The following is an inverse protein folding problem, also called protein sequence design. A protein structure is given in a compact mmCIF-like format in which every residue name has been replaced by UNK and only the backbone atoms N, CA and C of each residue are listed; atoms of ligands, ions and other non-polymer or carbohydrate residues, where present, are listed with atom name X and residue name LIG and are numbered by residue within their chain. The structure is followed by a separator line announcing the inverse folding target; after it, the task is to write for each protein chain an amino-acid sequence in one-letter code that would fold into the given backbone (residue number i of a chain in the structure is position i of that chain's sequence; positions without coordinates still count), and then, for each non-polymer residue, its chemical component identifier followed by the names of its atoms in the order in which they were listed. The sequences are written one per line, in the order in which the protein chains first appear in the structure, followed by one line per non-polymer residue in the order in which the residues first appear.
data_IF_889508884315
#
_entry.id   IF_889508884315
#
_cell.length_a   1.000
_cell.length_b   1.000
_cell.length_c   1.000
_cell.angle_alpha   90.00
_cell.angle_beta   90.00
_cell.angle_gamma   90.00
#
_symmetry.space_group_name_H-M   'P 1'
#
loop_
_entity.id
_entity.type
_entity.pdbx_description
1 polymer ?
#
# COMPACT_ATOMS: atom_id res chain seq x y z
N UNK A 1 1.05 2.42 -25.08
CA UNK A 1 -0.68 1.79 -24.27
C UNK A 1 -0.49 2.69 -23.09
N UNK A 2 -1.76 3.08 -22.48
CA UNK A 2 -1.92 3.73 -21.52
C UNK A 2 -2.21 3.12 -20.43
N UNK A 3 -1.67 3.41 -18.88
CA UNK A 3 -1.88 3.34 -17.91
C UNK A 3 -2.57 3.68 -17.42
N UNK A 4 -3.86 3.37 -16.24
CA UNK A 4 -4.61 4.25 -15.18
C UNK A 4 -4.44 3.71 -14.07
N UNK A 5 -4.02 4.60 -13.53
CA UNK A 5 -3.42 4.53 -11.75
C UNK A 5 -4.78 5.52 -10.99
N UNK A 6 -4.79 4.12 -10.32
CA UNK A 6 -6.56 4.97 -9.68
C UNK A 6 -5.97 5.01 -8.22
N UNK A 7 -6.01 5.67 -6.76
CA UNK A 7 -5.93 6.11 -5.69
C UNK A 7 -4.38 7.13 -6.12
N UNK A 8 -4.42 7.68 -7.01
CA UNK A 8 -3.39 8.51 -7.91
C UNK A 8 -2.72 9.68 -7.05
N UNK A 9 -3.47 10.33 -6.02
CA UNK A 9 -3.29 11.65 -5.11
C UNK A 9 -3.30 10.94 -3.70
N UNK A 10 -2.89 9.96 -3.33
CA UNK A 10 -2.85 9.27 -2.29
C UNK A 10 -1.13 8.94 -1.98
N UNK A 11 -0.78 8.33 -1.44
CA UNK A 11 0.55 8.27 -0.77
C UNK A 11 1.18 7.44 -1.47
N UNK A 12 0.91 6.30 -1.94
CA UNK A 12 1.61 5.19 -2.74
C UNK A 12 1.34 6.01 -3.95
N UNK A 13 0.12 6.27 -4.64
CA UNK A 13 -0.32 6.38 -6.15
C UNK A 13 0.18 7.69 -6.42
N UNK A 14 0.64 8.75 -5.44
CA UNK A 14 1.22 9.94 -6.01
C UNK A 14 2.90 9.63 -6.78
N UNK A 15 3.35 8.83 -5.72
CA UNK A 15 5.00 8.19 -6.27
C UNK A 15 5.10 7.43 -7.10
N UNK A 16 4.00 6.16 -7.76
CA UNK A 16 3.32 5.84 -8.71
C UNK A 16 3.52 6.48 -10.14
N UNK A 17 2.57 7.80 -9.96
CA UNK A 17 2.57 8.61 -10.89
C UNK A 17 3.66 9.17 -11.15
N UNK A 18 4.53 9.68 -10.24
CA UNK A 18 5.87 10.65 -10.33
C UNK A 18 6.89 9.37 -10.97
N UNK A 19 6.75 8.10 -10.56
CA UNK A 19 7.91 7.33 -11.11
C UNK A 19 7.40 6.59 -12.75
N UNK A 20 5.95 7.10 -12.83
CA UNK A 20 5.72 6.62 -14.71
C UNK A 20 6.14 7.69 -15.13
N UNK A 21 6.14 9.28 -14.72
CA UNK A 21 6.54 10.46 -15.48
C UNK A 21 7.73 9.91 -16.79
N UNK A 22 7.52 10.45 -17.40
CA UNK A 22 8.91 10.51 -18.48
C UNK A 22 9.13 9.34 -18.83
N UNK A 23 8.44 8.13 -18.53
CA UNK A 23 8.11 6.58 -19.28
C UNK A 23 7.46 6.43 -20.67
N UNK A 24 8.66 5.70 -21.18
CA UNK A 24 7.04 5.49 -22.38
C UNK A 24 5.72 5.37 -22.63
N UNK A 25 5.32 5.18 -21.38
CA UNK A 25 3.62 5.04 -21.52
C UNK A 25 2.82 6.30 -21.32
N UNK A 26 1.70 6.01 -21.80
CA UNK A 26 0.83 7.67 -21.47
C UNK A 26 0.29 7.18 -19.73
N UNK A 27 0.02 7.74 -19.07
CA UNK A 27 -0.34 7.77 -17.92
C UNK A 27 -1.02 8.68 -17.57
N UNK A 28 -2.54 8.22 -17.09
CA UNK A 28 -3.52 8.69 -16.67
C UNK A 28 -3.54 8.54 -15.15
N UNK A 29 -3.88 9.61 -14.27
CA UNK A 29 -4.47 9.95 -13.02
C UNK A 29 -5.69 10.21 -12.60
N UNK A 30 -6.27 9.12 -12.00
CA UNK A 30 -7.93 9.18 -11.65
C UNK A 30 -7.80 9.85 -10.03
N UNK A 31 -8.39 11.18 -10.55
CA UNK A 31 -8.67 11.80 -9.58
C UNK A 31 -10.34 12.54 -9.50
N UNK A 32 -10.86 11.90 -7.66
CA UNK A 32 -12.48 12.60 -7.61
C UNK A 32 -12.60 13.50 -8.20
N UNK A 33 -11.81 14.81 -7.82
CA UNK A 33 -12.27 15.92 -8.00
C UNK A 33 -12.25 16.44 -9.52
N UNK A 34 -12.62 17.83 -9.44
CA UNK A 34 -12.47 18.65 -10.75
C UNK A 34 -10.84 18.47 -10.98
N UNK A 35 -10.81 17.56 -12.71
CA UNK A 35 -9.29 17.60 -12.67
C UNK A 35 -8.32 18.84 -13.56
N UNK A 36 -8.81 19.58 -13.89
CA UNK A 36 -8.15 20.71 -13.77
C UNK A 36 -7.52 21.31 -13.00
N UNK A 37 -8.31 21.15 -11.98
CA UNK A 37 -7.49 21.60 -10.51
C UNK A 37 -6.33 21.28 -9.62
N UNK A 38 -6.60 19.45 -10.27
CA UNK A 38 -5.42 18.87 -9.96
C UNK A 38 -3.67 18.71 -10.51
N UNK A 39 -3.06 19.37 -9.89
CA UNK A 39 -1.51 19.31 -10.20
C UNK A 39 -1.03 17.56 -10.08
N UNK A 40 -0.56 17.29 -11.65
CA UNK A 40 0.35 16.35 -11.83
C UNK A 40 2.01 16.26 -12.19
N UNK A 41 2.24 15.64 -12.69
CA UNK A 41 3.47 15.49 -13.46
C UNK A 41 3.73 15.54 -14.51
N UNK A 42 4.34 16.37 -15.23
CA UNK A 42 4.53 17.06 -16.64
C UNK A 42 4.27 15.07 -17.68
N UNK A 43 3.84 15.48 -18.67
CA UNK A 43 3.08 14.02 -19.44
C UNK A 43 2.11 13.44 -18.87
N UNK A 44 1.50 13.32 -17.70
CA UNK A 44 0.13 12.76 -16.71
C UNK A 44 -0.76 13.56 -17.34
N UNK A 45 -2.18 12.61 -17.75
CA UNK A 45 -3.15 13.23 -17.82
C UNK A 45 -4.21 12.96 -16.75
N UNK A 46 -4.81 13.91 -16.19
CA UNK A 46 -5.49 14.14 -14.80
C UNK A 46 -7.12 13.60 -15.68
N UNK A 47 -7.71 12.31 -15.13
CA UNK A 47 -9.18 12.18 -15.21
C UNK A 47 -10.29 11.79 -14.59
N UNK A 48 -10.75 12.97 -14.71
CA UNK A 48 -12.24 12.76 -13.64
C UNK A 48 -12.54 11.26 -13.40
N UNK A 49 -13.19 10.44 -12.18
CA UNK A 49 -13.74 9.77 -11.96
C UNK A 49 -13.78 9.20 -10.50
N UNK A 50 -15.09 8.85 -10.22
CA UNK A 50 -15.22 8.07 -9.09
C UNK A 50 -15.57 6.52 -9.39
N UNK A 51 -14.58 5.57 -7.92
CA UNK A 51 -14.63 4.41 -8.04
C UNK A 51 -16.23 3.53 -7.58
N UNK A 52 -16.94 4.59 -7.06
CA UNK A 52 -18.71 4.56 -6.68
C UNK A 52 -19.29 4.62 -7.82
N UNK A 53 -18.82 5.80 -8.94
CA UNK A 53 -19.54 5.85 -9.76
C UNK A 53 -19.51 5.15 -11.37
N UNK A 54 -20.56 4.17 -11.57
CA UNK A 54 -20.36 3.59 -12.61
C UNK A 54 -19.79 4.55 -13.97
N UNK A 55 -20.37 5.28 -14.29
CA UNK A 55 -20.45 6.23 -15.83
C UNK A 55 -19.17 6.71 -15.48
N UNK A 56 -18.94 7.32 -14.80
CA UNK A 56 -17.21 8.15 -14.90
C UNK A 56 -16.21 6.97 -14.89
N UNK A 57 -16.33 5.74 -13.92
CA UNK A 57 -15.76 4.84 -14.54
C UNK A 57 -15.59 4.52 -15.74
N UNK A 58 -16.40 4.25 -16.52
CA UNK A 58 -16.55 3.64 -17.71
C UNK A 58 -15.87 4.46 -19.10
N UNK A 59 -16.13 5.78 -18.43
CA UNK A 59 -15.32 7.31 -19.23
C UNK A 59 -13.85 7.34 -18.96
N UNK A 60 -13.27 7.27 -17.63
CA UNK A 60 -12.08 6.96 -17.13
C UNK A 60 -11.14 5.32 -17.62
N UNK A 61 -11.53 4.74 -18.03
CA UNK A 61 -11.25 3.23 -18.36
C UNK A 61 -11.20 3.40 -19.70
N UNK A 62 -11.93 4.03 -20.71
CA UNK A 62 -11.83 3.95 -21.95
C UNK A 62 -10.74 4.20 -22.47
N UNK A 63 -10.25 3.39 -23.51
CA UNK A 63 -8.83 2.97 -24.51
C UNK A 63 -7.55 3.07 -23.02
N UNK A 64 -7.77 2.02 -22.27
CA UNK A 64 -6.84 2.04 -21.22
C UNK A 64 -6.16 0.26 -21.51
N UNK A 65 -5.37 0.25 -21.33
CA UNK A 65 -4.75 -1.29 -21.70
C UNK A 65 -4.19 -1.68 -20.26
N UNK A 66 -3.54 -0.83 -19.48
CA UNK A 66 -3.38 -1.37 -18.21
C UNK A 66 -3.64 -0.83 -17.00
N UNK A 67 -4.47 -1.13 -15.51
CA UNK A 67 -4.59 -0.74 -14.85
C UNK A 67 -3.98 -0.77 -13.52
N UNK A 68 -3.78 -0.25 -12.66
CA UNK A 68 -3.17 -0.03 -11.23
C UNK A 68 -4.02 -0.12 -10.43
N UNK A 69 -4.87 -0.83 -10.12
CA UNK A 69 -6.39 -0.45 -8.95
C UNK A 69 -5.71 -0.45 -7.33
N UNK A 70 -5.57 0.84 -7.23
CA UNK A 70 -5.34 1.13 -5.32
C UNK A 70 -6.45 1.82 -5.20
N UNK A 71 -7.51 1.72 -4.28
CA UNK A 71 -8.25 1.85 -2.96
C UNK A 71 -7.93 2.09 -1.80
N UNK A 72 -8.54 3.34 -1.62
CA UNK A 72 -8.29 3.37 0.26
C UNK A 72 -8.79 2.63 0.81
N UNK A 73 -8.42 2.48 2.15
CA UNK A 73 -9.30 1.64 2.95
C UNK A 73 -10.46 2.36 3.63
N UNK A 74 -11.48 2.05 3.19
CA UNK A 74 -12.71 2.60 3.39
C UNK A 74 -13.60 1.38 3.83
N UNK A 75 -14.94 2.25 4.15
CA UNK A 75 -16.25 1.30 4.40
C UNK A 75 -17.00 0.21 3.31
N UNK A 76 -16.57 0.86 1.91
CA UNK A 76 -17.54 0.53 0.62
C UNK A 76 -16.27 0.12 0.13
N UNK A 77 -15.02 -0.10 0.86
CA UNK A 77 -13.61 -0.84 -0.24
C UNK A 77 -13.91 -1.89 -1.12
N UNK A 78 -14.58 -2.75 -0.76
CA UNK A 78 -14.78 -4.30 -1.39
C UNK A 78 -15.63 -3.84 -2.59
N UNK A 79 -16.52 -2.49 -2.75
CA UNK A 79 -17.55 -2.56 -2.86
C UNK A 79 -16.96 -1.70 -4.45
N UNK A 80 -15.88 -0.78 -4.39
CA UNK A 80 -14.82 0.39 -5.10
C UNK A 80 -13.80 -0.82 -6.00
N UNK A 81 -13.14 -1.56 -5.19
CA UNK A 81 -12.29 -2.37 -5.95
C UNK A 81 -12.44 -3.76 -7.03
N UNK A 82 -14.26 -4.34 -6.57
CA UNK A 82 -14.44 -5.32 -7.30
C UNK A 82 -15.85 -4.61 -8.56
N UNK A 83 -16.24 -3.40 -8.29
CA UNK A 83 -16.78 -2.61 -9.30
C UNK A 83 -15.64 -1.74 -10.40
N UNK A 84 -14.49 -1.51 -9.63
CA UNK A 84 -13.54 -1.28 -10.64
C UNK A 84 -12.79 -2.45 -11.51
N UNK A 85 -13.03 -3.55 -10.73
CA UNK A 85 -12.21 -4.87 -11.71
C UNK A 85 -13.29 -5.24 -12.61
N UNK A 86 -14.40 -5.52 -12.69
CA UNK A 86 -15.74 -6.22 -13.41
C UNK A 86 -15.81 -4.57 -14.55
N UNK A 87 -15.59 -3.61 -14.42
CA UNK A 87 -15.39 -2.76 -15.34
C UNK A 87 -14.29 -2.47 -16.14
N UNK A 88 -13.09 -3.08 -15.79
CA UNK A 88 -11.90 -3.10 -16.18
C UNK A 88 -12.03 -4.25 -17.39
N UNK A 89 -12.78 -5.11 -17.00
CA UNK A 89 -12.56 -6.35 -17.48
C UNK A 89 -13.85 -6.52 -18.86
N UNK A 90 -15.23 -6.00 -18.43
CA UNK A 90 -15.86 -5.06 -19.55
C UNK A 90 -15.70 -4.29 -20.35
N UNK A 91 -14.25 -3.56 -20.37
CA UNK A 91 -13.09 -2.40 -21.16
C UNK A 91 -12.59 -3.44 -21.81
N UNK A 92 -11.99 -5.04 -21.73
CA UNK A 92 -11.05 -5.72 -22.21
C UNK A 92 -9.60 -5.37 -21.43
N UNK A 93 -9.58 -4.86 -20.34
CA UNK A 93 -8.23 -4.48 -19.52
C UNK A 93 -7.72 -5.70 -19.70
N UNK A 94 -6.80 -6.07 -20.44
CA UNK A 94 -6.19 -8.04 -19.41
C UNK A 94 -4.88 -7.42 -18.63
N UNK A 95 -3.94 -6.24 -18.16
CA UNK A 95 -3.43 -5.77 -18.00
C UNK A 95 -3.78 -5.27 -16.30
N UNK A 96 -3.56 -6.09 -15.16
CA UNK A 96 -3.91 -5.51 -14.08
C UNK A 96 -2.87 -5.78 -12.79
N UNK A 97 -2.47 -4.79 -12.07
CA UNK A 97 -1.65 -4.82 -10.66
C UNK A 97 -2.83 -4.06 -9.91
N UNK A 98 -3.25 -5.14 -8.82
CA UNK A 98 -3.94 -4.99 -7.73
C UNK A 98 -2.89 -4.78 -6.41
N UNK A 99 -3.26 -3.62 -5.96
CA UNK A 99 -2.94 -3.45 -4.71
C UNK A 99 -3.49 -4.15 -3.42
N UNK A 100 -3.20 -4.88 -2.95
CA UNK A 100 -3.59 -5.86 -1.91
C UNK A 100 -2.58 -5.61 -0.45
N UNK A 101 -2.90 -6.65 0.59
CA UNK A 101 -2.14 -6.61 2.04
C UNK A 101 -1.17 -7.63 1.73
N UNK A 102 -0.23 -7.58 2.79
CA UNK A 102 0.62 -8.84 3.02
C UNK A 102 -0.28 -9.44 4.12
N UNK A 103 -0.49 -11.17 4.26
CA UNK A 103 -0.63 -11.96 5.01
C UNK A 103 -2.97 -11.50 5.05
N UNK A 104 -3.22 -10.89 3.85
CA UNK A 104 -4.61 -10.77 3.42
C UNK A 104 -5.51 -12.61 4.16
N UNK A 105 -4.99 -13.31 3.39
CA UNK A 105 -6.05 -14.52 4.03
C UNK A 105 -5.20 -15.30 5.41
N UNK A 106 -4.71 -14.63 6.16
CA UNK A 106 -4.49 -14.77 7.48
C UNK A 106 -5.14 -14.17 8.49
N UNK A 107 -5.14 -13.15 8.09
CA UNK A 107 -5.56 -11.91 8.82
C UNK A 107 -7.40 -11.69 8.41
N UNK A 108 -8.12 -12.62 8.34
CA UNK A 108 -9.33 -12.89 8.05
C UNK A 108 -10.67 -12.68 8.81
N UNK A 109 -10.21 -12.05 10.01
CA UNK A 109 -11.34 -11.60 10.91
C UNK A 109 -10.66 -9.68 10.86
N UNK A 110 -9.88 -9.31 10.09
CA UNK A 110 -9.69 -7.54 9.90
C UNK A 110 -10.43 -7.46 8.83
N UNK A 111 -10.89 -6.55 8.85
CA UNK A 111 -12.10 -6.36 7.88
C UNK A 111 -11.59 -5.54 6.52
N UNK A 112 -10.36 -4.48 6.46
CA UNK A 112 -9.76 -3.97 5.20
C UNK A 112 -8.73 -5.23 4.70
N UNK A 113 -8.15 -6.40 5.34
CA UNK A 113 -7.70 -7.60 4.88
C UNK A 113 -8.21 -8.27 4.76
N UNK A 114 -9.58 -8.28 4.94
CA UNK A 114 -10.55 -9.51 4.64
C UNK A 114 -11.15 -9.08 3.10
N UNK A 115 -11.42 -8.06 3.03
CA UNK A 115 -11.86 -7.38 1.88
C UNK A 115 -10.76 -7.30 0.92
N UNK A 116 -9.27 -6.87 0.62
CA UNK A 116 -8.67 -7.11 0.15
C UNK A 116 -8.44 -8.75 -0.31
N UNK A 117 -8.32 -9.80 0.88
CA UNK A 117 -8.51 -11.08 0.62
C UNK A 117 -9.75 -11.52 -0.60
N UNK A 118 -10.77 -11.38 -0.44
CA UNK A 118 -12.05 -11.21 -1.34
C UNK A 118 -11.62 -11.01 -2.64
N UNK A 119 -10.92 -9.54 -3.19
CA UNK A 119 -10.97 -9.14 -4.40
C UNK A 119 -9.65 -10.34 -4.94
N UNK A 120 -8.79 -10.93 -4.46
CA UNK A 120 -7.61 -11.80 -5.11
C UNK A 120 -8.76 -12.73 -5.00
N UNK A 121 -9.15 -13.53 -4.27
CA UNK A 121 -10.27 -14.72 -4.97
C UNK A 121 -11.20 -14.61 -5.87
N UNK A 122 -11.21 -13.19 -6.06
CA UNK A 122 -12.84 -12.91 -7.26
C UNK A 122 -11.37 -13.37 -8.46
N UNK A 123 -10.32 -12.17 -8.35
CA UNK A 123 -9.18 -12.51 -9.47
C UNK A 123 -9.00 -13.87 -10.07
N UNK A 124 -8.51 -14.88 -9.17
CA UNK A 124 -8.17 -16.32 -8.86
C UNK A 124 -9.34 -16.86 -9.64
N UNK A 125 -10.74 -17.06 -9.05
CA UNK A 125 -12.01 -17.34 -9.63
C UNK A 125 -12.43 -17.04 -10.91
N UNK A 126 -11.66 -15.91 -11.31
CA UNK A 126 -12.45 -15.73 -13.01
C UNK A 126 -11.03 -15.19 -13.48
N UNK A 127 -9.78 -15.99 -13.37
CA UNK A 127 -8.43 -16.54 -14.11
C UNK A 127 -8.13 -14.93 -14.83
N UNK A 128 -8.52 -13.72 -13.74
CA UNK A 128 -7.61 -12.33 -14.18
C UNK A 128 -6.00 -12.58 -14.56
N UNK A 129 -5.96 -12.01 -15.20
CA UNK A 129 -4.16 -12.01 -15.74
C UNK A 129 -3.84 -10.79 -15.09
N UNK A 130 -3.64 -10.49 -13.66
CA UNK A 130 -3.13 -10.18 -12.75
C UNK A 130 -1.68 -9.87 -12.10
N UNK A 131 -1.16 -9.07 -11.61
CA UNK A 131 -0.12 -9.49 -10.21
C UNK A 131 -0.83 -8.64 -9.35
N UNK A 132 -0.71 -9.48 -8.17
CA UNK A 132 -1.36 -8.91 -7.09
C UNK A 132 0.41 -8.48 -5.93
N UNK A 133 -0.08 -7.42 -5.32
CA UNK A 133 1.26 -6.92 -4.75
C UNK A 133 0.79 -6.76 -3.47
N UNK A 134 1.41 -7.55 -2.48
CA UNK A 134 1.28 -7.91 -1.00
C UNK A 134 2.13 -6.81 -0.44
N UNK A 135 1.91 -5.66 0.02
CA UNK A 135 2.52 -4.88 0.74
C UNK A 135 2.89 -4.93 2.11
N UNK A 136 3.58 -5.09 3.31
CA UNK A 136 3.92 -5.40 4.73
C UNK A 136 3.34 -3.94 5.17
N UNK A 137 3.71 -3.66 6.55
CA UNK A 137 3.34 -2.02 7.12
C UNK A 137 4.26 -1.34 6.21
N UNK A 138 3.69 -0.07 6.65
CA UNK A 138 4.38 1.49 5.86
C UNK A 138 4.96 1.96 7.20
N UNK A 139 6.78 2.27 7.35
CA UNK A 139 7.65 2.43 7.80
C UNK A 139 7.36 4.25 7.67
N UNK A 140 6.35 4.96 6.69
CA UNK A 140 5.90 6.11 6.69
C UNK A 140 4.86 6.51 7.82
N UNK A 141 4.02 5.51 8.05
CA UNK A 141 3.28 6.01 9.03
C UNK A 141 3.71 6.25 10.61
N UNK A 142 4.96 5.83 10.65
CA UNK A 142 5.65 6.47 12.27
C UNK A 142 5.90 7.76 11.87
N UNK A 143 5.58 8.66 10.62
CA UNK A 143 6.00 9.91 10.37
C UNK A 143 5.24 10.57 11.74
N UNK A 144 3.80 10.01 11.47
CA UNK A 144 2.64 11.14 12.58
C UNK A 144 3.26 10.82 14.12
N UNK A 145 4.39 10.02 14.46
CA UNK A 145 4.76 9.62 16.02
C UNK A 145 5.53 10.68 16.37
N UNK A 146 5.90 11.48 15.50
CA UNK A 146 6.91 12.73 15.86
C UNK A 146 6.95 12.96 17.55
N UNK A 147 5.84 14.03 18.09
CA UNK A 147 5.54 14.55 19.44
C UNK A 147 5.71 13.42 20.32
N UNK A 148 5.65 11.67 20.15
CA UNK A 148 5.19 11.66 21.05
C UNK A 148 6.74 10.39 21.09
N UNK A 149 7.89 10.35 19.83
CA UNK A 149 9.10 10.15 20.04
C UNK A 149 10.10 10.89 20.56
N UNK A 150 9.71 12.15 20.29
CA UNK A 150 10.32 13.45 20.95
C UNK A 150 9.99 13.60 22.62
N UNK A 151 9.14 12.97 22.67
CA UNK A 151 8.72 12.92 24.53
C UNK A 151 9.38 11.05 25.09
N UNK A 152 10.06 10.62 23.82
CA UNK A 152 10.51 9.29 24.34
C UNK A 152 9.67 8.26 24.63
N UNK A 153 8.82 8.20 23.80
CA UNK A 153 7.52 6.65 23.55
C UNK A 153 7.86 6.27 22.60
N UNK A 154 7.68 5.28 22.09
CA UNK A 154 7.01 5.17 20.65
C UNK A 154 6.29 3.99 20.99
N UNK A 155 4.67 4.27 20.46
CA UNK A 155 2.96 4.69 20.92
C UNK A 155 2.38 3.48 20.00
N UNK A 156 3.18 2.49 19.49
CA UNK A 156 2.43 1.95 18.44
C UNK A 156 2.37 0.23 19.09
N UNK A 157 1.43 -0.55 19.24
CA UNK A 157 1.46 -1.83 19.83
C UNK A 157 1.46 -2.60 19.17
N UNK A 158 2.73 -2.48 18.29
CA UNK A 158 2.89 -3.56 17.21
C UNK A 158 3.15 -5.12 17.88
N UNK A 159 3.50 -5.06 19.13
CA UNK A 159 3.81 -6.39 19.75
C UNK A 159 5.50 -7.20 19.28
N UNK A 160 5.54 -8.42 19.95
CA UNK A 160 6.46 -8.75 20.09
C UNK A 160 6.93 -10.23 19.11
N UNK A 161 6.57 -10.49 17.95
CA UNK A 161 6.28 -11.48 16.94
C UNK A 161 7.61 -10.78 16.46
N UNK A 162 6.99 -9.64 15.63
CA UNK A 162 7.70 -8.91 14.75
C UNK A 162 6.72 -8.33 13.64
N UNK A 163 6.93 -7.19 12.66
CA UNK A 163 6.72 -6.90 11.63
C UNK A 163 7.30 -6.35 10.71
N UNK A 164 7.39 -7.31 9.24
CA UNK A 164 8.07 -6.46 8.52
C UNK A 164 7.37 -5.24 7.36
N UNK A 165 8.41 -4.15 8.25
CA UNK A 165 7.70 -2.74 7.54
C UNK A 165 8.71 -2.74 6.29
N UNK A 166 8.15 -1.83 5.78
CA UNK A 166 8.18 -1.43 3.79
C UNK A 166 8.46 -0.11 3.75
N UNK A 167 9.21 0.74 3.42
CA UNK A 167 9.38 1.98 2.60
C UNK A 167 8.52 2.42 1.68
N UNK A 168 7.64 2.86 1.85
CA UNK A 168 6.79 3.15 0.63
C UNK A 168 7.36 3.75 -0.86
N UNK A 169 8.52 4.16 -0.86
CA UNK A 169 9.30 4.95 -2.12
C UNK A 169 9.46 3.07 -2.87
N UNK A 170 9.88 1.96 -1.88
CA UNK A 170 10.31 0.89 -2.69
C UNK A 170 9.20 -0.01 -3.20
N UNK A 171 7.89 0.57 -2.13
CA UNK A 171 6.83 -0.30 -3.30
C UNK A 171 6.18 0.52 -4.55
N UNK A 172 6.24 2.12 -4.45
CA UNK A 172 6.39 3.19 -5.56
C UNK A 172 7.46 2.30 -6.72
N UNK A 173 8.54 1.73 -6.73
CA UNK A 173 9.40 1.77 -7.57
C UNK A 173 8.85 -0.08 -8.23
N UNK A 174 8.40 -0.53 -7.03
CA UNK A 174 8.00 -2.38 -7.92
C UNK A 174 6.49 -1.70 -8.59
N UNK A 175 5.83 -1.06 -8.17
CA UNK A 175 4.51 -0.58 -8.26
C UNK A 175 5.09 -0.63 -9.86
N UNK A 176 5.65 0.42 -10.05
CA UNK A 176 6.39 1.11 -11.61
C UNK A 176 6.85 0.31 -12.40
N UNK A 177 8.06 -0.91 -11.99
CA UNK A 177 8.04 -1.62 -12.67
C UNK A 177 7.49 -2.84 -13.18
N UNK A 178 6.15 -3.20 -12.30
CA UNK A 178 5.76 -4.62 -12.48
C UNK A 178 4.23 -4.11 -13.42
N UNK A 179 4.01 -2.60 -13.44
CA UNK A 179 3.26 -1.89 -14.23
C UNK A 179 3.54 -1.74 -16.00
N UNK A 180 4.94 -1.41 -16.10
CA UNK A 180 5.85 -1.40 -17.39
C UNK A 180 6.10 -2.81 -17.50
N UNK A 181 6.42 -3.88 -17.10
CA UNK A 181 6.45 -5.13 -17.01
C UNK A 181 5.40 -5.69 -18.15
N UNK A 182 4.17 -5.33 -17.32
CA UNK A 182 2.71 -6.00 -18.05
C UNK A 182 2.91 -5.16 -19.64
N UNK A 183 2.83 -3.83 -19.09
CA UNK A 183 2.88 -2.85 -20.23
C UNK A 183 3.68 -3.43 -21.72
N UNK A 184 4.41 -3.43 -21.48
CA UNK A 184 5.89 -3.70 -22.74
C UNK A 184 5.34 -5.55 -23.23
N UNK A 185 5.02 -6.29 -22.15
CA UNK A 185 5.19 -7.51 -22.84
C UNK A 185 3.67 -7.94 -23.74
N UNK A 186 4.10 -8.88 -24.77
CA UNK A 186 3.68 -8.99 -26.10
C UNK A 186 1.97 -9.68 -25.90
N UNK A 187 2.16 -9.90 -24.91
CA UNK A 187 0.92 -11.04 -24.36
C UNK A 187 0.27 -10.82 -22.75
N UNK A 188 -0.71 -10.90 -22.14
CA UNK A 188 -0.94 -10.83 -21.09
C UNK A 188 -0.43 -11.73 -19.58
N UNK A 189 0.20 -10.66 -19.29
CA UNK A 189 0.90 -11.89 -18.61
C UNK A 189 0.48 -12.88 -17.03
N UNK A 190 0.59 -14.07 -17.15
CA UNK A 190 -0.29 -14.07 -15.90
C UNK A 190 -0.33 -14.08 -14.44
N UNK A 191 -1.31 -14.68 -13.94
CA UNK A 191 -1.58 -14.22 -12.34
C UNK A 191 -0.24 -14.28 -11.80
N UNK A 192 -0.17 -13.58 -10.99
CA UNK A 192 1.10 -13.74 -10.03
C UNK A 192 0.93 -12.93 -8.63
N UNK A 193 1.64 -13.32 -7.50
CA UNK A 193 1.74 -12.60 -6.52
C UNK A 193 3.02 -12.45 -6.14
N UNK A 194 3.52 -11.03 -5.93
CA UNK A 194 4.20 -10.86 -5.22
C UNK A 194 4.64 -10.18 -3.22
N UNK A 195 5.27 -10.06 -2.57
CA UNK A 195 5.20 -9.87 -1.14
C UNK A 195 6.27 -8.42 -1.10
N UNK A 196 5.66 -7.15 -0.62
CA UNK A 196 6.60 -6.28 -0.64
C UNK A 196 6.71 -5.78 0.74
N UNK A 197 7.64 -6.39 1.06
CA UNK A 197 8.27 -6.96 2.22
C UNK A 197 9.29 -6.39 2.73
N UNK A 198 9.99 -4.64 3.64
CA UNK A 198 11.46 -4.52 3.97
C UNK A 198 12.39 -5.74 4.30
N UNK A 199 13.40 -4.80 4.54
CA UNK A 199 14.70 -6.07 5.19
C UNK A 199 14.78 -6.09 6.50
N UNK A 200 13.78 -5.84 7.08
CA UNK A 200 13.85 -5.99 8.63
C UNK A 200 12.20 -6.39 9.24
N UNK A 201 12.63 -7.46 10.01
CA UNK A 201 11.10 -7.54 10.67
C UNK A 201 11.40 -7.15 12.17
N UNK A 202 10.82 -6.03 12.62
CA UNK A 202 11.46 -6.00 13.93
C UNK A 202 9.59 -5.75 14.58
N UNK A 203 10.05 -5.50 16.11
CA UNK A 203 9.33 -5.50 17.26
C UNK A 203 9.45 -4.37 17.84
N UNK A 204 8.28 -3.81 18.41
CA UNK A 204 8.19 -2.83 18.77
C UNK A 204 9.13 -2.00 19.92
N UNK A 205 9.94 -3.21 20.35
CA UNK A 205 11.05 -2.70 21.46
C UNK A 205 12.28 -2.36 20.31
N UNK A 206 12.41 -3.31 19.20
CA UNK A 206 13.84 -3.02 18.49
C UNK A 206 13.85 -1.45 17.85
N UNK A 207 12.06 -1.57 17.37
CA UNK A 207 12.01 0.03 16.81
C UNK A 207 12.21 1.34 17.58
N UNK A 208 11.45 0.88 18.77
CA UNK A 208 12.22 2.12 19.93
C UNK A 208 13.27 2.10 20.75
N UNK A 209 14.21 0.90 20.45
CA UNK A 209 15.87 1.24 20.40
C UNK A 209 16.60 2.01 19.12
N UNK A 210 15.59 1.63 17.75
CA UNK A 210 16.39 2.23 16.79
C UNK A 210 16.31 4.15 16.86
N UNK A 211 15.08 4.28 17.34
CA UNK A 211 14.59 5.73 17.28
C UNK A 211 15.68 6.31 18.26
N UNK A 212 15.88 5.35 19.40
CA UNK A 212 16.74 6.24 20.80
C UNK A 212 17.73 5.94 20.38
N UNK A 213 18.37 5.28 19.52
CA UNK A 213 19.86 5.58 18.85
C UNK A 213 20.00 6.58 17.89
N UNK A 214 18.69 6.79 16.74
CA UNK A 214 18.89 7.43 16.24
C UNK A 214 18.86 9.30 16.62
N UNK A 215 18.15 9.50 17.63
CA UNK A 215 17.91 10.98 18.12
C UNK A 215 18.72 11.10 19.94
N UNK A 216 19.68 10.13 19.85
CA UNK A 216 20.25 10.11 21.02
C UNK A 216 19.98 10.36 22.07
N UNK A 217 18.82 9.73 22.50
CA UNK A 217 17.93 9.75 23.67
C UNK A 217 17.44 8.78 24.33
N UNK A 218 16.62 8.51 25.16
CA UNK A 218 15.78 7.26 25.88
C UNK A 218 14.67 7.51 24.79
N UNK A 219 14.37 6.41 24.00
CA UNK A 219 12.97 5.94 23.50
C UNK A 219 12.37 4.84 24.05
N UNK A 220 11.33 4.74 24.72
CA UNK A 220 10.72 3.53 25.10
C UNK A 220 9.68 2.81 24.58
N UNK A 221 9.54 1.56 24.85
CA UNK A 221 8.70 0.50 23.43
C UNK A 221 7.14 1.37 24.99
N UNK A 222 6.28 1.60 24.25
CA UNK A 222 4.48 2.11 24.88
C UNK A 222 3.51 0.65 25.49
N UNK A 223 4.14 -0.29 24.86
CA UNK A 223 3.51 -1.50 24.97
C UNK A 223 2.46 -2.00 24.46
N UNK A 224 1.56 -2.86 24.74
CA UNK A 224 0.91 -3.97 23.77
C UNK A 224 -0.60 -3.68 24.04
N UNK A 225 -1.40 -2.59 25.14
CA UNK A 225 -2.44 -2.26 25.43
C UNK A 225 -3.60 -1.91 24.08
N UNK A 226 -3.72 -2.87 23.75
CA UNK A 226 -4.70 -2.46 22.37
C UNK A 226 -6.36 -1.55 22.66
N UNK A 227 -6.97 -1.42 24.18
CA UNK A 227 -7.82 -0.89 24.72
C UNK A 227 -7.69 0.49 24.82
N UNK A 228 -6.66 0.98 25.41
CA UNK A 228 -6.09 2.26 25.28
C UNK A 228 -5.88 2.63 23.90
N UNK A 229 -5.21 2.29 22.50
CA UNK A 229 -4.87 2.66 21.46
C UNK A 229 -6.39 2.37 20.72
N UNK A 230 -7.27 1.69 20.77
CA UNK A 230 -8.46 1.90 20.45
C UNK A 230 -9.87 2.89 20.58
N UNK A 231 -9.24 3.31 21.73
CA UNK A 231 -9.55 4.67 22.71
C UNK A 231 -9.21 6.12 22.10
N UNK A 232 -8.06 5.59 21.73
CA UNK A 232 -7.33 7.16 21.58
C UNK A 232 -7.32 7.50 20.01
N UNK A 233 -7.32 6.08 19.13
CA UNK A 233 -7.51 6.50 17.76
C UNK A 233 -9.17 6.39 17.50
N UNK A 234 -10.10 6.47 17.90
CA UNK A 234 -11.10 6.76 17.99
C UNK A 234 -11.76 8.19 18.16
N UNK A 235 -10.91 9.16 18.64
CA UNK A 235 -10.66 10.38 18.80
C UNK A 235 -10.02 11.44 17.85
N UNK A 236 -9.41 10.52 16.46
CA UNK A 236 -8.58 11.07 15.89
C UNK A 236 -9.22 10.27 14.06
N UNK A 237 -9.96 9.24 14.20
CA UNK A 237 -11.15 8.68 12.58
C UNK A 237 -11.71 7.73 12.89
N UNK A 238 -12.63 7.35 12.28
CA UNK A 238 -13.78 6.70 12.51
C UNK A 238 -13.88 5.78 13.30
N UNK A 239 -14.52 5.56 14.25
CA UNK A 239 -14.72 4.32 14.81
C UNK A 239 -14.30 2.82 14.34
N UNK A 240 -15.20 2.62 13.11
CA UNK A 240 -14.72 1.55 12.70
C UNK A 240 -13.44 0.92 12.16
N UNK A 241 -12.94 2.32 11.72
CA UNK A 241 -11.46 2.24 11.53
C UNK A 241 -10.28 1.95 12.93
N UNK A 242 -10.79 2.75 13.68
CA UNK A 242 -9.81 2.76 15.33
C UNK A 242 -10.04 0.96 15.34
N UNK A 243 -11.38 0.17 15.37
CA UNK A 243 -11.51 -0.86 15.85
C UNK A 243 -11.19 -2.09 14.73
N UNK A 244 -11.11 -1.86 13.46
CA UNK A 244 -10.30 -2.15 12.64
C UNK A 244 -9.11 -2.26 12.72
N UNK A 245 -7.87 -1.16 12.60
CA UNK A 245 -6.76 -1.44 12.90
C UNK A 245 -6.35 -2.06 14.30
N UNK A 246 -7.09 -1.89 15.19
CA UNK A 246 -6.82 -3.02 16.81
C UNK A 246 -7.16 -3.93 16.10
N UNK A 247 -7.80 -4.73 15.52
CA UNK A 247 -7.71 -5.93 15.00
C UNK A 247 -7.06 -6.46 14.17
N UNK A 248 -5.81 -5.71 13.46
CA UNK A 248 -4.98 -5.97 12.85
C UNK A 248 -3.65 -6.07 13.41
N UNK A 249 -3.38 -4.93 14.58
CA UNK A 249 -2.54 -4.63 15.90
C UNK A 249 -2.69 -6.20 16.47
N UNK A 250 -3.59 -6.55 16.90
CA UNK A 250 -4.24 -7.76 17.41
C UNK A 250 -3.37 -9.42 16.45
N UNK A 251 -3.58 -9.38 15.39
CA UNK A 251 -3.25 -10.08 14.52
C UNK A 251 -1.78 -10.04 14.44
N UNK A 252 -1.12 -9.01 14.27
CA UNK A 252 0.32 -8.54 14.57
C UNK A 252 1.38 -9.14 15.97
N UNK A 253 -0.04 -9.10 17.12
CA UNK A 253 0.36 -10.00 18.13
C UNK A 253 0.73 -11.30 17.98
N UNK A 254 -0.54 -11.76 17.19
CA UNK A 254 -0.98 -13.38 17.07
C UNK A 254 0.25 -14.09 16.05
N UNK A 255 0.21 -13.64 15.11
CA UNK A 255 1.25 -14.06 13.80
C UNK A 255 2.26 -13.39 13.72
N UNK A 256 2.63 -11.71 13.63
CA UNK A 256 3.44 -10.80 12.90
C UNK A 256 3.31 -10.98 11.85
N UNK A 257 3.82 -9.94 11.15
CA UNK A 257 4.12 -10.11 9.61
C UNK A 257 5.45 -10.52 8.93
N UNK A 258 5.45 -12.21 8.96
CA UNK A 258 6.90 -12.66 8.71
C UNK A 258 6.92 -12.91 7.56
N UNK A 259 7.86 -12.51 6.61
CA UNK A 259 7.88 -12.80 5.18
C UNK A 259 8.70 -14.14 4.98
N UNK A 260 8.02 -14.80 3.46
CA UNK A 260 8.78 -15.91 2.97
C UNK A 260 10.19 -16.23 2.98
N UNK A 261 10.70 -17.22 2.45
CA UNK A 261 12.09 -17.36 2.77
C UNK A 261 12.44 -16.06 1.39
N UNK A 262 11.64 -16.61 0.58
CA UNK A 262 12.32 -15.49 -0.71
C UNK A 262 11.76 -14.29 -1.04
N UNK A 263 10.99 -13.71 -0.81
CA UNK A 263 10.30 -12.54 -0.89
C UNK A 263 11.16 -11.21 -0.73
N UNK A 264 12.08 -11.18 -0.25
CA UNK A 264 13.30 -9.78 0.07
C UNK A 264 13.87 -10.15 -1.57
N UNK A 265 14.23 -11.03 -1.48
CA UNK A 265 15.12 -11.19 -2.66
C UNK A 265 14.39 -10.85 -4.26
N UNK A 266 13.33 -11.61 -4.29
CA UNK A 266 12.43 -11.72 -5.02
C UNK A 266 12.02 -9.57 -5.20
N UNK A 267 11.91 -9.03 -4.18
CA UNK A 267 11.17 -7.94 -4.20
C UNK A 267 12.57 -7.36 -4.48
N UNK A 268 13.60 -7.11 -4.35
CA UNK A 268 14.67 -6.84 -5.10
C UNK A 268 15.16 -6.88 -5.98
N UNK A 269 15.13 -8.28 -6.81
CA UNK A 269 15.31 -8.73 -8.37
C UNK A 269 14.15 -7.75 -9.05
N UNK A 270 13.06 -7.31 -8.34
CA UNK A 270 11.79 -6.48 -9.47
C UNK A 270 11.85 -5.14 -9.32
N UNK A 271 12.40 -4.25 -7.80
CA UNK A 271 13.04 -3.33 -8.44
C UNK A 271 14.20 -2.92 -8.59
N UNK A 272 15.49 -4.01 -8.57
CA UNK A 272 16.85 -3.26 -8.71
C UNK A 272 17.97 -2.50 -8.05
N UNK A 273 17.35 -2.51 -7.00
CA UNK A 273 18.45 -2.44 -6.21
C UNK A 273 18.05 -3.05 -4.62
N UNK A 274 19.04 -3.14 -3.50
CA UNK A 274 18.53 -3.05 -1.64
C UNK A 274 17.18 -2.66 -1.67
N UNK A 275 16.70 -3.06 -0.28
CA UNK A 275 15.42 -2.62 0.11
C UNK A 275 16.06 -1.55 1.36
N UNK A 276 15.44 -0.24 0.98
CA UNK A 276 15.71 0.74 2.44
C UNK A 276 14.97 0.45 3.59
N UNK A 277 16.15 0.26 4.95
CA UNK A 277 16.03 -0.14 6.01
C UNK A 277 15.03 0.89 7.18
N UNK A 278 14.50 0.11 7.82
CA UNK A 278 13.96 0.59 9.19
C UNK A 278 14.44 2.09 9.81
N UNK A 279 16.06 1.21 10.13
CA UNK A 279 16.97 2.65 10.84
C UNK A 279 17.18 3.79 9.61
N UNK A 280 17.55 3.45 8.20
CA UNK A 280 17.83 4.34 7.46
C UNK A 280 16.64 5.70 7.19
N UNK A 281 15.06 4.85 7.31
CA UNK A 281 14.09 5.89 7.60
C UNK A 281 13.94 6.80 8.33
N UNK A 282 14.63 6.01 9.85
CA UNK A 282 14.43 7.11 10.90
C UNK A 282 15.16 8.33 10.84
N UNK A 283 16.41 8.13 10.42
CA UNK A 283 18.05 8.53 9.99
C UNK A 283 17.10 10.00 9.30
N UNK A 284 16.40 9.62 7.90
CA UNK A 284 15.94 10.14 7.56
C UNK A 284 15.03 11.30 7.70
N UNK A 285 13.92 10.68 8.73
CA UNK A 285 12.81 11.27 9.43
C UNK A 285 13.24 12.30 10.08
N UNK A 286 14.34 11.58 11.17
CA UNK A 286 14.86 12.68 12.11
C UNK A 286 15.73 13.89 11.82
N UNK A 287 16.30 13.60 10.50
CA UNK A 287 17.09 15.24 10.11
C UNK A 287 16.29 16.07 9.28
N UNK A 288 14.73 15.53 9.61
CA UNK A 288 13.88 16.70 8.54
C UNK A 288 12.91 17.08 9.76
N UNK A 289 13.11 16.98 11.39
CA UNK A 289 12.32 17.86 12.27
C UNK A 289 13.08 18.34 12.47
#
# INVERSE_FOLDING_TARGET
MTILVTGSTGTIGSQVVQGLAGQSARVRALVRGDASKIKVPAGVEPVQGDLTDVASMRTALKGVDTLFLLNAVAADETTQALGTLGLAREAGIQRIVYFSTFNSALFDDVPHFASKYLVERVIDAQAVPATVLRPGAFMQNDLMLRDALEAGIYPQPIGGVGVAMVDIRDIADAVVAELLRRERAPHPLPRTTIELVGPDTLTGAEIAAIWASVLGKDVRYGGDDLATFESRAAGMMPGWMAHDIRLMLRAFHRFGMLPGKDSRATFEALIGHPLRSYRAFAQEAAANW
#
